data_IF_499510182593
#
_entry.id   IF_499510182593
#
_cell.length_a   1.000
_cell.length_b   1.000
_cell.length_c   1.000
_cell.angle_alpha   90.00
_cell.angle_beta   90.00
_cell.angle_gamma   90.00
#
_symmetry.space_group_name_H-M   'P 1'
#
loop_
_entity.id
_entity.type
_entity.pdbx_description
1 polymer ?
#
# COMPACT_ATOMS: atom_id res chain seq x y z
N UNK A 1 -16.41 18.11 9.63
CA UNK A 1 -16.86 17.13 9.04
C UNK A 1 -16.04 17.06 7.10
N UNK A 2 -14.91 18.39 6.82
CA UNK A 2 -14.11 18.32 5.44
C UNK A 2 -12.78 17.75 6.09
N UNK A 3 -12.59 17.93 6.84
CA UNK A 3 -10.81 17.93 7.55
C UNK A 3 -11.09 15.59 7.62
N UNK A 4 -11.98 15.18 7.86
CA UNK A 4 -12.39 13.63 8.00
C UNK A 4 -12.47 13.23 6.56
N UNK A 5 -13.01 13.77 5.73
CA UNK A 5 -13.05 13.23 4.05
C UNK A 5 -11.75 13.77 3.71
N UNK A 6 -11.02 14.84 3.39
CA UNK A 6 -9.59 15.51 2.94
C UNK A 6 -8.61 14.10 4.06
N UNK A 7 -8.74 13.86 5.00
CA UNK A 7 -7.93 12.88 5.49
C UNK A 7 -8.20 11.04 4.84
N UNK A 8 -9.51 11.14 4.63
CA UNK A 8 -10.26 9.49 3.97
C UNK A 8 -9.38 9.51 2.48
N UNK A 9 -9.38 10.60 1.80
CA UNK A 9 -9.02 10.78 0.57
C UNK A 9 -7.69 10.39 0.20
N UNK A 10 -7.18 11.23 1.17
CA UNK A 10 -5.42 11.45 1.15
C UNK A 10 -4.91 9.90 1.46
N UNK A 11 -5.80 8.78 1.99
CA UNK A 11 -5.60 7.35 3.22
C UNK A 11 -5.66 6.99 1.66
N UNK A 12 -7.01 7.28 1.04
CA UNK A 12 -7.26 6.12 -0.45
C UNK A 12 -6.25 6.33 -1.45
N UNK A 13 -5.85 7.62 -1.67
CA UNK A 13 -4.27 8.17 -2.70
C UNK A 13 -3.35 7.38 -2.40
N UNK A 14 -2.98 7.40 -1.16
CA UNK A 14 -1.40 7.09 -0.81
C UNK A 14 -1.30 5.59 -0.93
N UNK A 15 -2.84 4.79 -0.22
CA UNK A 15 -2.90 2.97 -0.53
C UNK A 15 -2.91 2.61 -2.02
N UNK A 16 -3.91 3.58 -3.10
CA UNK A 16 -3.44 2.90 -4.35
C UNK A 16 -2.30 3.72 -4.98
N UNK A 17 -1.41 3.98 -4.55
CA UNK A 17 0.39 4.50 -4.61
C UNK A 17 1.11 3.43 -4.85
N UNK A 18 0.90 2.81 -3.12
CA UNK A 18 1.26 1.80 -3.11
C UNK A 18 1.22 -0.05 -3.71
N UNK A 19 0.03 0.39 -3.92
CA UNK A 19 -0.75 -1.29 -4.73
C UNK A 19 -0.61 -1.09 -6.34
N UNK A 20 -0.55 0.09 -6.66
CA UNK A 20 0.11 0.36 -7.76
C UNK A 20 2.01 -0.08 -8.45
N UNK A 21 2.81 0.61 -7.20
CA UNK A 21 3.94 0.20 -6.97
C UNK A 21 4.26 -1.41 -6.55
N UNK A 22 3.96 -1.81 -5.91
CA UNK A 22 3.61 -3.55 -5.50
C UNK A 22 3.60 -4.12 -6.87
N UNK A 23 2.28 -3.91 -7.83
CA UNK A 23 2.07 -4.95 -8.84
C UNK A 23 2.56 -4.19 -10.21
N UNK A 24 3.33 -3.43 -9.84
CA UNK A 24 4.67 -3.11 -11.11
C UNK A 24 6.10 -3.87 -10.66
N UNK A 25 6.15 -4.06 -9.28
CA UNK A 25 6.78 -5.17 -9.05
C UNK A 25 6.41 -6.79 -9.23
N UNK A 26 5.24 -7.02 -9.74
CA UNK A 26 4.65 -8.19 -9.77
C UNK A 26 4.30 -9.04 -8.66
N UNK A 27 4.32 -7.70 -7.45
CA UNK A 27 3.63 -8.49 -5.87
C UNK A 27 2.08 -8.51 -6.11
N UNK A 28 1.49 -9.58 -5.88
CA UNK A 28 0.10 -9.32 -6.05
C UNK A 28 -0.45 -9.57 -4.23
N UNK A 29 0.33 -10.26 -3.90
CA UNK A 29 -0.37 -10.87 -2.32
C UNK A 29 1.07 -10.48 -1.38
N UNK A 30 0.88 -10.49 -0.15
CA UNK A 30 1.60 -10.06 0.53
C UNK A 30 2.41 -11.68 1.24
N UNK A 31 2.87 -12.32 2.10
CA UNK A 31 3.56 -13.44 2.74
C UNK A 31 2.44 -14.38 3.28
N UNK A 32 1.62 -13.73 3.89
CA UNK A 32 0.12 -14.83 4.26
C UNK A 32 -0.63 -14.81 3.00
N UNK A 33 -0.38 -14.83 1.65
CA UNK A 33 -1.48 -14.86 0.88
C UNK A 33 -2.85 -14.16 0.76
N UNK A 34 -2.89 -13.15 1.59
CA UNK A 34 -3.78 -11.97 1.42
C UNK A 34 -3.26 -10.76 -0.21
N UNK A 35 -4.33 -11.06 -0.59
CA UNK A 35 -4.17 -9.74 -1.83
C UNK A 35 -3.70 -8.38 -1.52
N UNK A 36 -2.97 -7.56 -2.02
CA UNK A 36 -2.57 -6.37 -1.72
C UNK A 36 -3.78 -5.39 -1.94
N UNK A 37 -4.89 -5.44 -2.50
CA UNK A 37 -5.98 -5.08 -2.56
C UNK A 37 -7.07 -5.04 -1.41
N UNK A 38 -6.69 -6.16 -0.55
CA UNK A 38 -7.40 -6.14 0.69
C UNK A 38 -6.63 -5.96 1.97
N UNK A 39 -5.37 -5.42 1.94
CA UNK A 39 -4.82 -5.27 2.89
C UNK A 39 -5.14 -3.51 3.15
N UNK A 40 -5.03 -3.14 4.79
CA UNK A 40 -5.00 -1.63 5.23
C UNK A 40 -3.39 -0.77 4.72
N UNK A 41 -3.44 0.12 4.88
CA UNK A 41 -2.28 1.37 4.31
C UNK A 41 -1.42 0.84 5.13
N UNK A 42 -1.25 0.64 6.27
CA UNK A 42 -0.36 -0.18 7.62
C UNK A 42 0.65 -1.35 6.76
N UNK A 43 -0.13 -2.23 6.44
CA UNK A 43 0.50 -3.12 5.86
C UNK A 43 1.11 -3.10 4.67
N UNK A 44 0.51 -2.21 3.48
CA UNK A 44 1.21 -2.01 2.23
C UNK A 44 2.60 -0.73 2.36
N UNK A 45 2.43 -0.10 3.52
CA UNK A 45 3.38 0.47 3.64
C UNK A 45 5.00 -0.33 3.87
N UNK A 46 4.41 -1.20 5.01
CA UNK A 46 5.02 -2.32 5.49
C UNK A 46 6.36 -2.96 4.39
N UNK A 47 5.20 -3.30 3.31
CA UNK A 47 5.94 -4.41 2.33
C UNK A 47 6.53 -3.06 1.48
N UNK A 48 6.31 -1.55 0.81
CA UNK A 48 7.08 -0.95 0.13
C UNK A 48 7.97 -0.42 0.39
N UNK A 49 8.62 -0.10 2.63
CA UNK A 49 9.63 0.15 2.93
C UNK A 49 10.36 -1.16 2.90
N UNK A 50 9.79 -2.81 2.90
CA UNK A 50 10.76 -3.80 2.51
C UNK A 50 11.45 -3.71 1.85
N UNK A 51 10.74 -3.52 0.73
CA UNK A 51 11.11 -3.58 -0.75
C UNK A 51 11.65 -2.51 -1.60
N UNK A 52 12.07 -1.41 -0.70
CA UNK A 52 12.68 -0.08 -1.07
C UNK A 52 13.88 -0.74 -0.61
N UNK A 53 13.70 -1.18 1.19
CA UNK A 53 15.34 -1.26 1.66
C UNK A 53 16.28 -2.72 1.05
N UNK A 54 15.40 -3.51 0.03
CA UNK A 54 16.19 -4.35 0.08
C UNK A 54 16.98 -4.10 -1.58
N UNK A 55 15.96 -3.07 -2.54
CA UNK A 55 16.99 -2.64 -3.59
C UNK A 55 17.74 -1.40 -3.06
N UNK A 56 18.27 -1.10 -1.91
CA UNK A 56 19.35 -0.39 -1.92
C UNK A 56 20.57 -1.17 -1.21
#
# INVERSE_FOLDING_TARGET
MYLDYETRLRIERERQRIIEFLNEKGITQNSDGKRVNDLPLLLLTLMENKLLADSN
#
